data_IF_953454125298
#
_entry.id   IF_953454125298
#
_cell.length_a   1.000
_cell.length_b   1.000
_cell.length_c   1.000
_cell.angle_alpha   90.00
_cell.angle_beta   90.00
_cell.angle_gamma   90.00
#
_symmetry.space_group_name_H-M   'P 1'
#
loop_
_entity.id
_entity.type
_entity.pdbx_description
1 polymer ?
#
# COMPACT_ATOMS: atom_id res chain seq x y z
N UNK A 1 4.62 0.19 -18.94
CA UNK A 1 4.19 0.33 -17.99
C UNK A 1 2.94 -0.82 -18.00
N UNK A 2 2.18 -1.34 -17.10
CA UNK A 2 1.39 -2.45 -17.84
C UNK A 2 0.17 -2.09 -17.70
N UNK A 3 -0.88 -1.89 -18.85
CA UNK A 3 -1.57 -0.94 -18.73
C UNK A 3 -3.03 -1.58 -18.08
N UNK A 4 -2.80 -2.53 -17.60
CA UNK A 4 -4.35 -3.38 -16.79
C UNK A 4 -4.02 -3.19 -15.65
N UNK A 5 -3.24 -2.84 -15.29
CA UNK A 5 -2.48 -2.83 -13.80
C UNK A 5 -3.23 -1.42 -13.24
N UNK A 6 -3.14 0.31 -14.67
CA UNK A 6 -3.45 0.97 -14.19
C UNK A 6 -4.49 1.34 -14.33
N UNK A 7 -5.66 0.61 -15.35
CA UNK A 7 -6.79 0.32 -15.24
C UNK A 7 -7.39 -0.41 -13.89
N UNK A 8 -6.88 -1.45 -13.29
CA UNK A 8 -7.05 -1.76 -12.04
C UNK A 8 -7.14 -0.87 -11.00
N UNK A 9 -6.18 0.34 -10.72
CA UNK A 9 -6.55 1.47 -9.88
C UNK A 9 -6.73 2.65 -9.90
N UNK A 10 -7.28 3.04 -11.13
CA UNK A 10 -7.14 4.60 -11.72
C UNK A 10 -8.11 5.42 -10.57
N UNK A 11 -9.18 4.80 -10.55
CA UNK A 11 -10.40 4.76 -9.66
C UNK A 11 -9.73 5.79 -7.94
N UNK A 12 -8.65 4.66 -7.94
CA UNK A 12 -8.07 4.94 -6.55
C UNK A 12 -6.78 6.05 -7.03
N UNK A 13 -6.45 6.18 -7.98
CA UNK A 13 -5.10 7.06 -8.27
C UNK A 13 -5.35 8.63 -8.42
N UNK A 14 -7.35 8.12 -9.15
CA UNK A 14 -7.55 9.83 -9.06
C UNK A 14 -8.54 10.27 -8.37
N UNK A 15 -8.60 9.32 -6.98
CA UNK A 15 -9.32 10.15 -5.81
C UNK A 15 -7.89 11.32 -4.69
N UNK A 16 -8.51 11.82 -4.26
CA UNK A 16 -7.83 13.12 -3.41
C UNK A 16 -7.36 12.80 -2.13
N UNK A 17 -8.18 11.28 -1.43
CA UNK A 17 -7.38 10.58 -0.42
C UNK A 17 -6.43 10.28 -0.56
N UNK A 18 -5.95 9.05 -2.03
CA UNK A 18 -4.78 8.61 -2.54
C UNK A 18 -3.44 9.67 -2.93
N UNK A 19 -4.04 10.48 -3.67
CA UNK A 19 -3.37 11.69 -3.92
C UNK A 19 -2.58 12.50 -2.34
N UNK A 20 -3.53 12.86 -0.89
CA UNK A 20 -2.98 13.32 -0.16
C UNK A 20 -2.00 12.47 0.39
N UNK A 21 -1.61 10.89 0.55
CA UNK A 21 -0.69 10.76 0.76
C UNK A 21 0.72 10.78 0.35
N UNK A 22 0.36 11.50 -0.86
CA UNK A 22 1.91 12.50 -1.17
C UNK A 22 2.37 13.97 -0.12
N UNK A 23 1.86 14.58 0.77
CA UNK A 23 1.84 15.03 1.89
C UNK A 23 2.88 14.77 3.11
N UNK A 24 2.72 13.30 2.97
CA UNK A 24 3.39 11.68 4.35
C UNK A 24 4.62 11.66 3.96
N UNK A 25 5.55 11.97 4.76
CA UNK A 25 7.33 11.70 3.98
C UNK A 25 6.67 9.88 4.65
N UNK A 26 7.69 9.23 3.89
CA UNK A 26 7.54 7.52 4.46
C UNK A 26 9.54 7.44 4.33
N UNK A 27 9.80 7.03 5.30
CA UNK A 27 11.24 6.85 5.31
C UNK A 27 12.04 8.08 5.26
N UNK A 28 13.60 7.32 4.59
CA UNK A 28 14.47 8.93 4.46
C UNK A 28 14.36 9.27 3.22
N UNK A 29 13.31 9.20 2.02
CA UNK A 29 13.80 9.00 0.69
C UNK A 29 12.30 9.35 -0.45
N UNK A 30 11.09 9.13 -0.03
CA UNK A 30 9.74 8.92 -0.60
C UNK A 30 8.36 9.51 0.47
N UNK A 31 7.69 9.57 -0.31
CA UNK A 31 6.53 9.71 0.07
C UNK A 31 5.44 8.34 0.46
N UNK A 32 4.45 8.65 1.45
CA UNK A 32 3.74 7.47 1.49
C UNK A 32 3.10 6.85 0.29
N UNK A 33 2.79 7.87 -0.46
CA UNK A 33 2.26 7.57 -1.79
C UNK A 33 2.92 6.73 -2.78
N UNK A 34 4.68 7.23 -2.97
CA UNK A 34 4.87 6.55 -3.50
C UNK A 34 5.45 4.75 -3.15
N UNK A 35 5.70 4.88 -1.86
CA UNK A 35 5.37 3.42 -0.92
C UNK A 35 4.59 2.39 -1.70
N UNK A 36 3.35 3.33 -1.19
CA UNK A 36 2.50 2.24 -1.29
C UNK A 36 1.87 1.97 -3.12
N UNK A 37 2.11 2.78 -3.63
CA UNK A 37 2.17 2.63 -5.12
C UNK A 37 3.19 2.15 -5.66
N UNK A 38 4.33 1.62 -5.34
CA UNK A 38 5.64 0.54 -5.18
C UNK A 38 5.03 -0.77 -4.16
N UNK A 39 4.40 -0.96 -3.18
CA UNK A 39 3.81 -1.44 -2.85
C UNK A 39 3.15 -2.64 -3.78
N UNK A 40 2.20 -1.82 -4.49
CA UNK A 40 0.90 -2.37 -5.03
C UNK A 40 1.22 -2.69 -6.59
N UNK A 41 2.05 -2.40 -7.09
CA UNK A 41 2.47 -2.46 -8.49
C UNK A 41 3.64 -4.15 -8.43
N UNK A 42 4.11 -3.97 -7.11
CA UNK A 42 4.50 -5.52 -6.95
C UNK A 42 3.80 -6.64 -6.85
N UNK A 43 3.06 -6.07 -5.83
CA UNK A 43 2.59 -7.64 -5.36
C UNK A 43 1.63 -7.93 -6.80
N UNK A 44 1.03 -6.81 -7.67
CA UNK A 44 0.20 -7.23 -8.78
C UNK A 44 1.17 -7.90 -9.45
N UNK A 45 1.64 -7.74 -10.02
CA UNK A 45 3.00 -8.10 -10.95
C UNK A 45 3.36 -9.99 -10.24
N UNK A 46 3.44 -9.83 -9.47
CA UNK A 46 3.54 -11.18 -8.10
C UNK A 46 1.98 -11.82 -8.31
N UNK A 47 1.24 -11.62 -8.12
CA UNK A 47 0.06 -11.81 -8.00
C UNK A 47 -0.74 -12.28 -9.77
N UNK A 48 -0.12 -12.02 -10.60
CA UNK A 48 -0.44 -11.96 -11.70
C UNK A 48 0.32 -13.31 -12.21
N UNK A 49 1.88 -13.24 -11.92
CA UNK A 49 3.03 -14.32 -12.53
C UNK A 49 2.10 -15.25 -11.85
N UNK A 50 1.74 -15.31 -11.08
CA UNK A 50 1.16 -16.70 -9.98
C UNK A 50 -0.26 -16.78 -10.19
N UNK A 51 -1.13 -15.90 -11.14
CA UNK A 51 -2.26 -16.62 -11.87
C UNK A 51 -3.75 -16.33 -10.58
N UNK A 52 -3.27 -15.05 -9.84
CA UNK A 52 -4.12 -15.11 -8.43
C UNK A 52 -4.68 -13.53 -8.88
N UNK A 53 -5.75 -13.56 -8.02
CA UNK A 53 -5.96 -11.73 -8.22
C UNK A 53 -5.39 -10.42 -8.04
N UNK A 54 -4.50 -10.38 -9.39
CA UNK A 54 -3.70 -9.45 -9.56
C UNK A 54 -4.35 -7.74 -9.02
N UNK A 55 -5.70 -7.98 -9.69
CA UNK A 55 -6.64 -6.39 -9.00
C UNK A 55 -6.66 -5.91 -7.62
N UNK A 56 -7.15 -7.07 -7.07
CA UNK A 56 -7.02 -7.22 -5.89
C UNK A 56 -5.77 -6.46 -4.61
N UNK A 57 -4.81 -7.66 -4.90
CA UNK A 57 -3.27 -7.49 -4.44
C UNK A 57 -2.96 -5.93 -4.72
N UNK A 58 -3.19 -5.40 -6.21
CA UNK A 58 -2.97 -4.04 -6.92
C UNK A 58 -3.60 -3.10 -6.06
N UNK A 59 -5.09 -3.30 -5.65
CA UNK A 59 -6.05 -2.52 -5.16
C UNK A 59 -5.38 -2.52 -3.88
N UNK A 60 -5.71 -3.31 -2.90
CA UNK A 60 -5.42 -3.85 -1.76
C UNK A 60 -3.96 -2.94 -1.21
N UNK A 61 -2.77 -3.15 -2.06
CA UNK A 61 -1.55 -2.60 -1.81
C UNK A 61 -1.44 -1.61 -2.22
N UNK A 62 -2.83 -0.69 -2.51
CA UNK A 62 -2.08 1.09 -2.65
C UNK A 62 -2.51 1.26 -1.76
N UNK A 63 -3.80 0.47 -1.47
CA UNK A 63 -4.37 1.63 -0.06
C UNK A 63 -4.33 0.84 1.65
N UNK A 64 -3.36 -0.06 1.19
CA UNK A 64 -2.96 -0.52 3.09
C UNK A 64 -2.30 0.90 4.04
N UNK A 65 -1.76 1.64 3.19
CA UNK A 65 -1.28 2.45 4.30
C UNK A 65 -1.68 3.74 4.11
N UNK A 66 -3.22 4.11 4.07
CA UNK A 66 -4.39 5.09 3.80
C UNK A 66 -4.70 5.18 4.80
N UNK A 67 -4.08 6.20 5.18
CA UNK A 67 -4.21 7.15 6.89
C UNK A 67 -3.53 8.82 7.19
N UNK A 68 -4.31 9.54 7.58
CA UNK A 68 -3.46 10.51 7.56
C UNK A 68 -3.07 11.17 8.81
N UNK A 69 -2.09 10.78 9.41
CA UNK A 69 -1.36 11.37 10.18
C UNK A 69 -0.03 11.08 10.51
N UNK A 70 1.07 11.57 11.16
CA UNK A 70 2.39 11.40 11.40
C UNK A 70 2.61 10.43 12.44
N UNK A 71 2.79 9.35 12.54
CA UNK A 71 2.89 7.86 13.72
C UNK A 71 3.89 9.02 14.67
N UNK A 72 4.85 9.61 13.77
CA UNK A 72 6.21 10.23 14.98
C UNK A 72 5.28 11.28 15.39
N UNK A 73 4.10 12.34 15.40
CA UNK A 73 3.66 13.45 15.91
C UNK A 73 3.15 12.76 17.59
N UNK A 74 3.00 13.99 18.77
CA UNK A 74 2.10 13.65 19.49
C UNK A 74 0.80 13.61 19.27
N UNK A 75 -0.14 13.96 17.91
CA UNK A 75 -1.54 13.69 17.44
C UNK A 75 -1.47 12.44 16.88
N UNK A 76 -0.91 11.63 17.54
CA UNK A 76 -0.95 9.86 16.61
C UNK A 76 -1.97 9.44 17.54
N UNK A 77 -2.97 8.23 17.12
CA UNK A 77 -4.19 7.87 17.83
C UNK A 77 -3.26 7.20 19.27
N UNK A 78 -3.89 7.39 19.94
CA UNK A 78 -3.58 6.53 21.15
C UNK A 78 -3.39 4.96 21.11
N UNK A 79 -2.42 3.94 21.19
CA UNK A 79 -2.54 2.56 21.11
C UNK A 79 -1.28 2.14 19.92
N UNK A 80 -1.06 0.97 19.76
CA UNK A 80 0.03 0.26 19.62
C UNK A 80 0.46 0.53 17.63
N UNK A 81 1.29 1.87 17.07
CA UNK A 81 1.06 1.69 15.92
C UNK A 81 0.95 0.77 14.64
N UNK A 82 1.53 -0.21 15.03
CA UNK A 82 1.60 -1.82 14.28
C UNK A 82 0.11 -2.09 14.33
N UNK A 83 -0.86 -2.09 14.96
CA UNK A 83 -2.44 -2.84 14.82
C UNK A 83 -3.32 -1.25 14.71
N UNK A 84 -2.86 -0.01 15.31
CA UNK A 84 -4.14 0.89 14.87
C UNK A 84 -3.98 1.50 13.79
N UNK A 85 -2.96 1.71 12.66
CA UNK A 85 -2.92 2.30 11.00
C UNK A 85 -3.51 1.35 10.49
N UNK A 86 -3.38 0.00 10.68
CA UNK A 86 -4.26 -0.76 9.62
C UNK A 86 -5.63 -0.44 9.53
N UNK A 87 -5.85 -0.36 10.57
CA UNK A 87 -7.82 -0.55 11.00
C UNK A 87 -7.91 1.29 10.85
N UNK A 88 -7.26 1.97 11.13
CA UNK A 88 -7.76 3.72 10.48
C UNK A 88 -7.64 3.60 8.95
N UNK A 89 -6.11 3.04 8.03
CA UNK A 89 -6.42 2.42 6.63
C UNK A 89 -7.69 1.98 6.10
N UNK A 90 -7.85 0.89 6.71
CA UNK A 90 -9.32 0.41 6.74
C UNK A 90 -10.52 1.03 6.66
N UNK A 91 -10.52 2.02 7.84
CA UNK A 91 -12.21 2.74 8.03
C UNK A 91 -11.82 3.86 6.43
N UNK A 92 -10.61 4.59 6.06
CA UNK A 92 -10.74 5.70 5.16
C UNK A 92 -10.99 5.16 4.06
N UNK A 93 -10.37 3.79 3.95
CA UNK A 93 -10.78 3.38 2.74
C UNK A 93 -12.21 2.82 2.15
N UNK A 94 -12.73 2.16 3.25
CA UNK A 94 -14.35 1.86 3.45
C UNK A 94 -14.96 2.78 3.30
N UNK A 95 -14.44 4.16 3.90
CA UNK A 95 -15.51 5.51 3.91
C UNK A 95 -15.82 5.74 1.94
N UNK A 96 -14.55 5.63 1.35
CA UNK A 96 -14.26 6.06 0.22
C UNK A 96 -14.47 5.27 -0.89
N UNK A 97 -14.29 3.75 -0.76
CA UNK A 97 -13.92 2.94 -2.13
C UNK A 97 -14.67 1.56 -1.87
N UNK A 98 -15.55 1.85 -2.87
CA UNK A 98 -16.57 -0.15 -2.50
C UNK A 98 -15.36 -0.86 -2.91
N UNK A 99 -14.99 -2.09 -1.60
CA UNK A 99 -13.98 -2.66 -1.35
C UNK A 99 -14.55 -4.73 -1.28
N UNK A 100 -13.61 -5.72 -1.50
CA UNK A 100 -14.08 -6.79 -1.69
C UNK A 100 -13.23 -6.97 -0.13
N UNK A 101 -14.07 -8.80 0.29
CA UNK A 101 -13.19 -9.11 1.28
C UNK A 101 -11.96 -9.22 1.25
N UNK A 102 -11.55 -9.35 0.41
CA UNK A 102 -10.18 -9.64 -0.22
C UNK A 102 -9.05 -8.57 -0.01
N UNK A 103 -9.45 -7.22 -0.68
CA UNK A 103 -9.10 -6.14 -0.44
C UNK A 103 -8.64 -5.41 0.77
N UNK A 104 -10.19 -5.96 2.02
CA UNK A 104 -10.40 -5.55 3.27
C UNK A 104 -9.40 -6.15 4.23
N UNK A 105 -9.24 -7.57 3.92
CA UNK A 105 -8.30 -8.36 4.55
C UNK A 105 -6.76 -8.35 4.21
N UNK A 106 -6.43 -7.63 2.82
CA UNK A 106 -5.30 -6.86 2.61
C UNK A 106 -4.80 -5.97 3.30
N UNK A 107 -5.85 -4.99 3.45
CA UNK A 107 -5.46 -3.51 3.97
C UNK A 107 -5.34 -3.85 6.11
N UNK A 108 -6.26 -4.53 6.21
CA UNK A 108 -6.01 -4.76 7.66
C UNK A 108 -5.03 -5.51 8.34
N UNK A 109 -4.72 -6.74 7.43
CA UNK A 109 -3.46 -7.25 8.24
C UNK A 109 -2.00 -7.65 7.50
N UNK A 110 -1.91 -6.25 7.13
CA UNK A 110 -0.38 -6.15 6.21
C UNK A 110 0.56 -5.96 6.87
N UNK A 111 0.31 -5.83 8.39
CA UNK A 111 1.43 -5.65 9.39
C UNK A 111 1.75 -7.17 9.61
N UNK A 112 1.18 -8.06 9.74
CA UNK A 112 1.53 -9.49 9.66
C UNK A 112 3.06 -9.70 9.24
N UNK A 113 4.08 -10.09 9.69
CA UNK A 113 4.08 -10.97 11.54
C UNK A 113 4.51 -10.02 12.46
N UNK A 114 4.37 -8.71 12.22
CA UNK A 114 4.25 -7.92 13.36
C UNK A 114 3.28 -7.58 14.30
N UNK A 115 1.97 -7.58 13.60
CA UNK A 115 0.97 -8.28 14.22
C UNK A 115 0.66 -9.40 14.18
N UNK A 116 -0.57 -9.84 15.30
CA UNK A 116 -0.81 -11.31 15.26
C UNK A 116 -1.92 -11.50 14.23
N UNK A 117 -2.58 -10.43 13.34
CA UNK A 117 -3.28 -11.09 12.58
C UNK A 117 -2.95 -11.70 11.54
N UNK A 118 -3.42 -12.87 11.27
CA UNK A 118 -2.73 -13.54 10.25
C UNK A 118 -3.54 -13.50 9.06
N UNK A 119 -3.05 -13.22 7.82
CA UNK A 119 -4.05 -13.37 6.16
C UNK A 119 -4.49 -14.20 6.38
N UNK A 120 -5.38 -13.95 5.69
CA UNK A 120 -6.65 -15.08 5.23
C UNK A 120 -6.76 -15.22 3.61
N UNK A 121 -6.12 -14.34 2.57
CA UNK A 121 -6.00 -14.83 1.54
C UNK A 121 -4.57 -14.91 1.09
N UNK A 122 -3.86 -15.70 0.06
CA UNK A 122 -2.33 -15.56 -0.32
C UNK A 122 -1.81 -14.00 -1.10
N UNK A 123 -3.18 -13.25 -1.99
CA UNK A 123 -3.02 -12.27 -2.19
C UNK A 123 -2.47 -11.20 -0.66
N UNK A 124 -3.37 -11.19 0.52
CA UNK A 124 -3.02 -10.64 1.59
C UNK A 124 -1.79 -10.85 2.47
N UNK A 125 -1.52 -12.18 2.29
CA UNK A 125 -0.02 -12.28 2.77
C UNK A 125 1.17 -11.56 1.63
N UNK A 126 0.59 -11.81 0.21
CA UNK A 126 1.71 -11.34 -0.55
C UNK A 126 2.11 -9.92 -0.55
N UNK A 127 1.23 -9.44 0.00
CA UNK A 127 1.02 -7.60 0.06
C UNK A 127 1.76 -7.61 1.38
N UNK A 128 1.66 -8.60 2.07
CA UNK A 128 2.32 -8.21 3.46
C UNK A 128 3.91 -8.24 3.53
N UNK A 129 4.28 -9.16 2.63
CA UNK A 129 5.65 -9.51 2.21
C UNK A 129 6.29 -8.15 1.63
N UNK A 130 5.69 -8.01 0.54
CA UNK A 130 5.81 -7.15 -0.70
C UNK A 130 6.29 -5.50 0.29
N UNK A 131 5.41 -5.12 1.28
CA UNK A 131 5.14 -3.90 1.75
C UNK A 131 6.30 -3.85 2.99
N UNK A 132 6.94 -4.81 3.63
CA UNK A 132 8.08 -5.33 4.62
C UNK A 132 9.77 -5.13 3.19
N UNK A 133 9.29 -5.99 1.89
CA UNK A 133 10.40 -5.90 1.27
C UNK A 133 10.71 -4.71 0.66
N UNK A 134 9.76 -3.88 0.45
CA UNK A 134 9.54 -2.29 -0.43
C UNK A 134 10.28 -1.45 0.78
N UNK A 135 9.44 -1.59 2.27
CA UNK A 135 10.17 -0.64 3.32
C UNK A 135 11.51 -0.94 3.44
N UNK A 136 12.42 -2.01 3.45
CA UNK A 136 13.87 -2.67 3.29
C UNK A 136 14.65 -1.59 2.46
N UNK A 137 14.31 -2.10 1.23
CA UNK A 137 14.57 -1.60 -0.25
C UNK A 137 14.83 0.19 -0.09
N UNK A 138 13.36 0.72 0.27
CA UNK A 138 13.48 2.42 0.30
C UNK A 138 14.59 2.68 1.83
N UNK A 139 14.76 2.17 2.67
CA UNK A 139 15.95 2.00 3.83
C UNK A 139 16.90 2.31 3.05
N UNK A 140 17.52 1.42 2.39
CA UNK A 140 18.72 1.09 1.52
C UNK A 140 18.87 2.12 0.58
N UNK A 141 17.85 3.42 -0.03
CA UNK A 141 18.02 4.40 -0.66
C UNK A 141 17.58 3.87 -1.87
N UNK A 142 17.26 2.38 -2.41
CA UNK A 142 17.24 2.14 -3.35
C UNK A 142 15.53 2.47 -4.48
N UNK A 143 14.85 2.97 -3.16
CA UNK A 143 13.46 3.02 -3.94
C UNK A 143 13.04 4.04 -4.68
N UNK A 144 13.78 5.24 -5.13
CA UNK A 144 12.85 6.04 -5.74
C UNK A 144 13.66 5.64 -7.29
N UNK A 145 14.80 5.28 -7.51
CA UNK A 145 15.74 4.31 -8.48
C UNK A 145 14.91 3.33 -9.33
N UNK A 146 14.19 2.61 -8.25
CA UNK A 146 12.95 1.44 -8.76
C UNK A 146 12.15 2.05 -9.52
N UNK A 147 11.45 3.16 -8.86
CA UNK A 147 10.22 3.85 -9.23
C UNK A 147 9.89 4.35 -10.97
N UNK A 148 11.28 4.89 -11.09
CA UNK A 148 11.96 5.12 -12.51
C UNK A 148 12.12 4.35 -12.99
N UNK A 149 12.63 3.08 -12.82
CA UNK A 149 13.28 1.73 -13.64
C UNK A 149 11.77 0.80 -14.15
N UNK A 150 10.87 1.05 -12.98
CA UNK A 150 9.72 0.29 -13.33
C UNK A 150 8.48 1.13 -14.67
N UNK A 151 8.86 2.54 -14.79
CA UNK A 151 7.82 3.46 -15.48
C UNK A 151 6.73 4.03 -14.99
N UNK A 152 6.72 4.09 -13.18
CA UNK A 152 6.43 4.61 -12.32
C UNK A 152 6.24 5.74 -11.70
N UNK A 153 7.24 6.50 -12.40
CA UNK A 153 7.42 7.72 -11.65
C UNK A 153 6.30 9.24 -12.32
N UNK A 154 5.76 8.17 -13.34
CA UNK A 154 5.06 9.66 -13.81
C UNK A 154 3.89 9.49 -13.20
N UNK A 155 3.17 8.39 -12.35
CA UNK A 155 2.13 8.31 -11.69
C UNK A 155 2.22 8.81 -10.39
N UNK A 156 3.52 9.26 -9.66
CA UNK A 156 4.17 10.03 -8.43
C UNK A 156 4.07 11.58 -8.82
N UNK A 157 4.13 11.66 -9.99
CA UNK A 157 4.22 13.43 -9.72
C UNK A 157 2.66 14.09 -10.06
#
# INVERSE_FOLDING_TARGET
MDQEFIEDVQDLLCSDAVQRLKLYVHHKSGTRFDHSLYVAYRSYRFAKKMGWDSRAAARGGLLHDLFFYDWRDDDSPEGWHVTEHPVQALREAEARFDLTDKEKDIIVKHMWPLSPWMPRYKESFTVSMMDKYCAMMEGLFLGQRKLRRLGLAQLAM
#
